data_IF_241938806576
#
_entry.id   IF_241938806576
#
_cell.length_a   1.000
_cell.length_b   1.000
_cell.length_c   1.000
_cell.angle_alpha   90.00
_cell.angle_beta   90.00
_cell.angle_gamma   90.00
#
_symmetry.space_group_name_H-M   'P 1'
#
loop_
_entity.id
_entity.type
_entity.pdbx_description
1 polymer ?
#
# COMPACT_ATOMS: atom_id res chain seq x y z
N UNK A 1 -21.30 27.00 30.86
CA UNK A 1 -20.20 27.06 30.26
C UNK A 1 -20.28 25.97 29.81
N UNK A 2 -20.19 26.13 28.14
CA UNK A 2 -19.83 24.89 27.64
C UNK A 2 -18.61 23.78 28.27
N UNK A 3 -19.16 22.33 28.44
CA UNK A 3 -17.86 21.42 28.65
C UNK A 3 -17.48 20.90 27.51
N UNK A 4 -15.98 21.39 27.88
CA UNK A 4 -15.12 20.94 26.13
C UNK A 4 -15.07 19.39 26.46
N UNK A 5 -15.84 18.92 25.34
CA UNK A 5 -15.31 17.54 25.14
C UNK A 5 -13.98 17.14 25.24
N UNK A 6 -14.19 15.58 26.42
CA UNK A 6 -12.74 14.88 26.59
C UNK A 6 -11.70 14.51 25.48
N UNK A 7 -10.65 15.24 25.64
CA UNK A 7 -9.40 14.95 25.24
C UNK A 7 -8.96 13.60 24.06
N UNK A 8 -10.28 12.89 24.03
CA UNK A 8 -9.95 11.17 23.65
C UNK A 8 -9.34 11.72 21.90
N UNK A 9 -9.30 12.63 21.28
CA UNK A 9 -9.35 12.65 19.61
C UNK A 9 -7.89 12.68 19.44
N UNK A 10 -6.91 13.21 20.67
CA UNK A 10 -5.39 13.31 20.14
C UNK A 10 -4.89 11.96 19.29
N UNK A 11 -4.98 11.61 18.60
CA UNK A 11 -4.32 10.84 17.81
C UNK A 11 -4.28 11.31 16.47
N UNK A 12 -3.43 11.96 15.91
CA UNK A 12 -3.62 12.92 14.39
C UNK A 12 -3.82 11.55 13.49
N UNK A 13 -5.55 11.73 12.82
CA UNK A 13 -5.76 10.86 11.68
C UNK A 13 -4.86 11.56 10.66
N UNK A 14 -4.51 10.49 9.97
CA UNK A 14 -3.60 10.21 8.44
C UNK A 14 -2.74 11.10 8.51
N UNK A 15 -1.38 10.47 8.79
CA UNK A 15 -0.16 10.91 7.96
C UNK A 15 0.14 10.49 6.53
N UNK A 16 0.18 11.39 5.51
CA UNK A 16 0.83 10.88 3.99
C UNK A 16 2.26 10.95 4.30
N UNK A 17 2.42 9.59 3.58
CA UNK A 17 4.05 9.13 3.41
C UNK A 17 4.37 8.98 2.37
N UNK A 18 5.57 9.72 2.17
CA UNK A 18 5.99 9.67 0.18
C UNK A 18 6.74 7.98 0.23
N UNK A 19 6.64 7.54 -0.66
CA UNK A 19 6.81 6.30 -1.49
C UNK A 19 8.35 5.52 -0.98
N UNK A 20 9.35 6.78 -1.14
CA UNK A 20 10.54 6.57 -0.84
C UNK A 20 11.15 7.66 0.44
N UNK A 21 12.15 6.75 1.21
CA UNK A 21 12.53 7.16 2.57
C UNK A 21 13.93 7.82 2.04
N UNK A 22 13.93 9.18 2.87
CA UNK A 22 15.16 9.88 1.92
C UNK A 22 16.09 8.98 3.05
N UNK A 23 17.70 9.08 2.14
CA UNK A 23 18.83 8.41 2.79
C UNK A 23 19.68 9.63 3.73
N UNK A 24 19.16 10.08 4.34
CA UNK A 24 19.64 11.17 4.97
C UNK A 24 19.58 11.49 6.45
N UNK A 25 20.46 11.89 7.29
CA UNK A 25 20.07 12.28 9.13
C UNK A 25 19.48 12.70 9.05
N UNK A 26 18.03 12.82 10.08
CA UNK A 26 17.33 14.00 10.76
C UNK A 26 17.76 14.48 11.71
N UNK A 27 17.43 15.98 11.52
CA UNK A 27 18.03 16.73 12.68
C UNK A 27 17.31 16.81 13.83
N UNK A 28 16.15 16.73 13.87
CA UNK A 28 15.25 17.17 14.73
C UNK A 28 13.99 16.45 15.38
N UNK A 29 14.27 14.79 14.77
CA UNK A 29 13.64 13.94 15.59
C UNK A 29 13.56 12.78 15.92
N UNK A 30 12.68 11.70 17.00
CA UNK A 30 13.27 10.83 17.71
C UNK A 30 13.79 9.30 16.94
N UNK A 31 14.95 9.49 17.04
CA UNK A 31 15.58 8.16 16.13
C UNK A 31 15.48 7.12 16.80
N UNK A 32 14.79 6.14 16.37
CA UNK A 32 15.06 4.57 16.32
C UNK A 32 16.83 3.81 15.89
N UNK A 33 17.26 3.11 16.91
CA UNK A 33 18.34 2.84 16.39
C UNK A 33 18.36 0.98 15.86
N UNK A 34 18.56 0.48 14.61
CA UNK A 34 18.58 -0.51 14.20
C UNK A 34 19.66 -0.79 14.21
N UNK A 35 19.89 -2.86 13.68
CA UNK A 35 20.74 -3.45 13.08
C UNK A 35 20.36 -4.50 11.73
N UNK A 36 20.93 -3.68 10.55
CA UNK A 36 21.07 -5.01 9.37
C UNK A 36 21.50 -6.38 9.49
N UNK A 37 21.31 -7.12 8.74
CA UNK A 37 22.17 -8.74 8.69
C UNK A 37 23.44 -8.47 8.45
N UNK A 38 24.12 -7.61 8.13
CA UNK A 38 25.28 -7.87 8.71
C UNK A 38 26.00 -6.85 9.53
N UNK A 39 24.93 -6.76 10.53
CA UNK A 39 25.35 -6.00 11.87
C UNK A 39 25.38 -4.29 11.71
N UNK A 40 25.13 -4.02 10.52
CA UNK A 40 24.84 -2.77 10.04
C UNK A 40 24.66 -1.51 10.82
N UNK A 41 24.50 -0.42 11.19
CA UNK A 41 23.75 0.73 12.09
C UNK A 41 22.65 1.33 11.09
N UNK A 42 22.02 1.52 11.36
CA UNK A 42 20.90 2.09 10.43
C UNK A 42 19.85 3.06 11.47
N UNK A 43 19.70 4.16 11.16
CA UNK A 43 18.62 5.22 12.31
C UNK A 43 17.39 5.34 11.43
N UNK A 44 16.44 5.08 12.20
CA UNK A 44 15.21 6.03 11.45
C UNK A 44 14.34 6.51 11.74
N UNK A 45 13.80 7.81 11.82
CA UNK A 45 13.21 8.68 12.31
C UNK A 45 12.03 9.50 11.24
N UNK A 46 10.62 9.52 11.45
CA UNK A 46 9.57 10.09 10.92
C UNK A 46 10.20 11.71 11.11
N UNK A 47 9.54 12.87 9.75
CA UNK A 47 9.23 13.59 10.47
C UNK A 47 8.03 13.99 9.71
N UNK A 48 6.88 14.14 10.75
CA UNK A 48 5.53 14.24 10.77
C UNK A 48 5.44 15.97 9.67
N UNK A 49 4.36 16.13 8.17
CA UNK A 49 4.35 17.37 8.29
C UNK A 49 2.66 16.84 8.25
N UNK A 50 2.11 18.01 8.02
CA UNK A 50 0.84 18.28 8.31
C UNK A 50 0.32 17.68 6.35
N UNK A 51 -1.01 17.41 6.26
CA UNK A 51 -0.77 17.29 5.17
C UNK A 51 -1.98 18.50 4.15
N UNK A 52 -1.89 18.68 3.04
CA UNK A 52 -1.60 17.35 2.07
C UNK A 52 0.16 17.02 1.80
N UNK A 53 0.92 18.17 2.37
CA UNK A 53 2.45 17.57 2.42
C UNK A 53 2.77 16.32 3.01
N UNK A 54 3.24 15.20 2.47
CA UNK A 54 3.35 13.98 2.61
C UNK A 54 5.06 14.45 3.83
N UNK A 55 4.57 13.59 4.91
CA UNK A 55 5.25 13.21 6.07
C UNK A 55 6.38 12.20 5.25
N UNK A 56 7.76 12.54 5.81
CA UNK A 56 9.44 12.08 5.50
C UNK A 56 9.80 10.95 6.50
N UNK A 57 9.63 9.60 5.63
CA UNK A 57 11.13 8.58 7.01
C UNK A 57 12.50 8.95 6.26
N UNK A 58 13.40 9.71 7.51
CA UNK A 58 14.61 9.74 7.32
C UNK A 58 15.25 8.24 7.76
N UNK A 59 16.22 7.82 6.76
CA UNK A 59 17.07 6.66 6.82
C UNK A 59 18.65 7.18 6.75
N UNK A 60 19.15 6.71 7.81
CA UNK A 60 20.54 6.85 7.66
C UNK A 60 21.66 5.93 8.23
N UNK A 61 22.77 5.71 7.49
CA UNK A 61 23.20 4.64 7.12
C UNK A 61 24.88 5.07 7.78
N UNK A 62 25.53 4.34 8.96
CA UNK A 62 26.29 4.67 9.45
C UNK A 62 27.74 4.86 8.91
N UNK A 63 27.52 3.48 8.08
CA UNK A 63 29.04 2.84 7.45
C UNK A 63 29.21 3.32 5.54
N UNK A 64 27.95 4.75 5.50
CA UNK A 64 28.03 4.86 3.47
C UNK A 64 27.04 5.19 3.24
N UNK A 65 26.31 5.37 1.90
CA UNK A 65 24.98 5.40 1.30
C UNK A 65 24.29 4.17 0.99
N UNK A 66 23.41 4.36 1.02
CA UNK A 66 22.49 2.98 0.38
C UNK A 66 22.69 2.59 -1.15
N UNK A 67 22.98 1.53 -1.64
CA UNK A 67 22.86 1.20 -2.64
C UNK A 67 22.17 0.90 -3.61
N UNK A 68 20.55 1.28 -3.16
CA UNK A 68 19.55 1.78 -3.44
C UNK A 68 18.11 2.28 -2.68
N UNK A 69 17.65 2.90 -3.16
CA UNK A 69 16.95 4.29 -2.64
C UNK A 69 15.83 3.15 -1.58
N UNK A 70 15.94 3.24 -0.26
CA UNK A 70 14.99 2.51 0.55
C UNK A 70 13.50 2.54 0.31
N UNK A 71 12.49 1.90 0.44
CA UNK A 71 11.06 2.08 -0.06
C UNK A 71 10.65 1.13 1.17
N UNK A 72 9.25 2.47 1.18
CA UNK A 72 8.25 2.55 1.88
C UNK A 72 7.03 1.48 1.57
N UNK A 73 7.24 0.36 2.04
CA UNK A 73 6.07 -1.14 1.62
C UNK A 73 4.54 -0.61 1.73
N UNK A 74 4.43 -0.36 3.21
CA UNK A 74 2.95 0.10 3.89
C UNK A 74 3.18 0.78 5.51
N UNK A 75 1.82 1.07 5.99
CA UNK A 75 1.97 2.35 6.92
C UNK A 75 0.77 1.83 7.45
N UNK A 76 0.68 1.84 8.68
CA UNK A 76 -0.56 1.65 9.26
C UNK A 76 -0.55 2.26 10.87
N UNK A 77 -1.04 3.31 11.36
CA UNK A 77 -0.92 3.46 12.97
C UNK A 77 0.29 4.64 12.94
N UNK A 78 1.80 3.70 14.14
CA UNK A 78 3.00 4.10 14.08
C UNK A 78 3.13 2.95 13.59
N UNK A 79 3.12 2.40 12.78
CA UNK A 79 4.38 1.30 12.46
C UNK A 79 4.82 1.76 10.74
N UNK A 80 5.66 1.96 10.46
CA UNK A 80 6.45 1.92 9.04
C UNK A 80 7.11 0.34 8.54
N UNK A 81 6.73 -0.36 7.74
CA UNK A 81 7.13 -1.51 6.62
C UNK A 81 7.90 -0.87 5.73
N UNK A 82 9.25 -0.92 5.58
CA UNK A 82 10.26 -0.51 4.66
C UNK A 82 11.38 -1.47 4.13
N UNK A 83 11.73 -1.83 3.02
CA UNK A 83 12.94 -2.60 2.73
C UNK A 83 14.03 -1.68 2.58
N UNK A 84 15.11 -1.88 2.32
CA UNK A 84 16.77 -1.08 2.21
C UNK A 84 17.50 -2.53 1.65
N UNK A 85 18.68 -1.78 0.89
CA UNK A 85 19.50 -2.23 0.72
C UNK A 85 20.90 -1.52 0.44
N UNK A 86 21.91 -2.11 1.72
CA UNK A 86 22.97 -1.24 2.28
C UNK A 86 24.41 -2.33 1.34
N UNK A 87 23.83 -2.97 0.11
CA UNK A 87 25.39 -3.12 -0.44
C UNK A 87 25.52 -1.98 -1.79
N UNK A 88 27.07 -2.35 -2.32
CA UNK A 88 26.64 -1.57 -3.37
C UNK A 88 26.16 -0.82 -4.25
N UNK A 89 26.03 0.22 -5.24
CA UNK A 89 25.06 0.57 -5.83
C UNK A 89 24.96 -0.14 -7.06
N UNK A 90 23.27 -0.77 -7.10
CA UNK A 90 22.95 -1.92 -7.80
C UNK A 90 21.32 -1.01 -8.11
N UNK A 91 20.87 -0.96 -9.32
CA UNK A 91 19.75 -0.57 -9.67
C UNK A 91 18.86 -2.09 -9.28
N UNK A 92 17.95 -2.08 -8.66
CA UNK A 92 16.68 -2.90 -8.69
C UNK A 92 17.97 -4.17 -8.26
N UNK A 93 18.06 -4.41 -6.80
CA UNK A 93 19.06 -4.95 -5.79
C UNK A 93 17.66 -6.35 -5.95
N UNK A 94 18.25 -7.78 -6.16
CA UNK A 94 17.75 -8.85 -5.88
C UNK A 94 16.93 -8.97 -4.44
N UNK A 95 15.43 -9.20 -3.83
CA UNK A 95 15.03 -9.12 -3.19
C UNK A 95 15.75 -10.07 -1.87
N UNK A 96 16.53 -11.06 -2.33
CA UNK A 96 17.71 -11.63 -1.25
C UNK A 96 18.36 -10.88 -0.45
N UNK A 97 19.23 -9.71 -1.20
CA UNK A 97 19.86 -8.84 -1.29
C UNK A 97 19.62 -7.83 0.14
N UNK A 98 18.05 -7.31 -0.06
CA UNK A 98 17.18 -6.27 0.86
C UNK A 98 16.80 -7.10 2.12
N UNK A 99 17.47 -5.70 3.14
CA UNK A 99 16.95 -6.03 4.12
C UNK A 99 15.47 -5.59 5.07
N UNK A 100 14.62 -6.18 5.45
CA UNK A 100 13.12 -5.33 5.73
C UNK A 100 13.38 -5.17 7.13
N UNK A 101 12.44 -4.05 7.65
CA UNK A 101 12.47 -3.35 8.64
C UNK A 101 10.66 -2.76 8.97
N UNK A 102 11.09 -3.20 10.48
CA UNK A 102 9.54 -2.05 10.80
C UNK A 102 10.14 -1.48 11.76
N UNK A 103 10.15 0.49 11.61
CA UNK A 103 10.21 1.19 12.27
C UNK A 103 8.80 1.48 12.95
N UNK A 104 8.83 1.56 14.30
CA UNK A 104 7.54 2.42 14.99
C UNK A 104 8.13 3.52 15.45
N UNK A 105 7.17 4.76 15.17
CA UNK A 105 7.25 6.35 15.00
C UNK A 105 6.70 6.63 16.31
N UNK A 106 6.67 5.39 17.60
CA UNK A 106 6.02 6.33 18.99
C UNK A 106 7.19 7.24 19.26
N UNK A 107 6.54 8.55 19.62
CA UNK A 107 7.69 9.80 20.22
C UNK A 107 8.08 9.10 21.41
N UNK A 108 7.36 8.47 22.46
CA UNK A 108 8.00 8.15 23.50
C UNK A 108 8.59 6.63 23.49
N UNK A 109 8.19 5.85 22.07
CA UNK A 109 9.42 4.49 22.70
C UNK A 109 10.20 4.43 20.98
N UNK A 110 10.32 5.24 19.93
CA UNK A 110 11.11 4.45 19.01
C UNK A 110 11.19 3.69 19.15
N UNK A 111 11.29 2.42 17.99
CA UNK A 111 12.02 0.98 17.81
C UNK A 111 11.80 0.95 15.93
N UNK A 112 13.58 0.12 16.20
CA UNK A 112 13.89 0.10 14.83
C UNK A 112 13.82 -1.25 14.55
N UNK A 113 13.50 -2.49 14.24
CA UNK A 113 13.21 -3.54 14.04
C UNK A 113 13.83 -4.57 12.60
N UNK A 114 14.97 -4.81 12.61
CA UNK A 114 15.13 -5.98 11.29
C UNK A 114 14.19 -6.63 11.73
N UNK A 115 13.30 -7.44 10.40
CA UNK A 115 12.77 -8.73 10.25
C UNK A 115 13.48 -9.85 9.63
N UNK A 116 13.26 -11.00 9.56
CA UNK A 116 13.53 -12.33 8.78
C UNK A 116 13.19 -12.09 7.68
N UNK A 117 13.91 -12.35 6.69
CA UNK A 117 13.95 -12.08 5.03
C UNK A 117 12.41 -13.10 4.76
N UNK A 118 11.13 -12.68 4.66
CA UNK A 118 10.07 -13.16 3.60
C UNK A 118 10.24 -14.25 2.59
N UNK A 119 9.70 -15.49 2.69
CA UNK A 119 9.57 -16.32 1.62
C UNK A 119 10.12 -16.19 -0.14
N UNK A 120 10.84 -16.87 -0.69
CA UNK A 120 11.21 -16.95 -1.89
C UNK A 120 10.57 -16.15 -3.02
N UNK A 121 9.15 -16.35 -2.60
CA UNK A 121 7.69 -16.60 -3.27
C UNK A 121 7.50 -14.98 -3.33
N UNK A 122 8.23 -14.00 -2.32
CA UNK A 122 7.60 -12.84 -2.51
C UNK A 122 8.66 -12.11 -2.78
N UNK A 123 8.38 -11.21 -3.96
CA UNK A 123 9.16 -9.92 -4.44
C UNK A 123 9.42 -8.71 -2.98
N UNK A 124 10.63 -7.65 -3.20
CA UNK A 124 10.75 -6.86 -2.29
C UNK A 124 9.52 -5.90 -2.37
N UNK A 125 9.57 -5.64 -3.55
CA UNK A 125 7.79 -4.37 -4.02
C UNK A 125 6.66 -4.94 -3.97
N UNK A 126 6.67 -6.48 -3.59
CA UNK A 126 5.22 -7.14 -3.09
C UNK A 126 4.50 -6.42 -2.78
N UNK A 127 3.28 -6.31 -3.00
CA UNK A 127 2.19 -5.29 -2.00
C UNK A 127 2.05 -6.12 -0.42
N UNK A 128 2.96 -5.61 0.43
CA UNK A 128 2.68 -5.61 1.60
C UNK A 128 1.45 -5.27 2.54
N UNK A 129 1.23 -5.41 3.26
CA UNK A 129 -0.07 -5.20 3.83
C UNK A 129 1.27 -5.28 5.81
N UNK A 130 0.47 -4.39 7.00
CA UNK A 130 1.03 -4.41 8.34
C UNK A 130 -0.51 -4.07 9.30
N UNK A 131 -1.18 -5.58 9.88
CA UNK A 131 -2.02 -5.28 10.46
C UNK A 131 -1.65 -5.19 12.23
N UNK A 132 -1.67 -3.90 12.91
CA UNK A 132 -1.72 -3.96 14.41
C UNK A 132 -2.27 -4.79 14.94
N UNK A 133 -1.56 -5.59 16.25
CA UNK A 133 -2.59 -6.45 17.26
C UNK A 133 -1.91 -5.83 18.68
N UNK A 134 -2.91 -6.67 19.46
CA UNK A 134 -2.70 -5.77 21.09
C UNK A 134 -1.24 -6.35 20.69
N UNK A 135 -1.02 -5.31 22.30
CA UNK A 135 0.18 -5.56 23.18
C UNK A 135 1.63 -5.22 22.68
N UNK A 136 1.83 -4.44 21.39
CA UNK A 136 2.48 -3.75 20.61
C UNK A 136 2.88 -4.74 19.20
N UNK A 137 2.07 -6.00 19.58
CA UNK A 137 2.42 -6.86 18.24
C UNK A 137 1.86 -6.37 16.92
N UNK A 138 2.37 -7.37 15.71
CA UNK A 138 1.37 -6.80 14.71
C UNK A 138 1.91 -7.89 13.74
N UNK A 139 1.08 -7.93 12.39
CA UNK A 139 0.85 -9.18 11.08
C UNK A 139 1.40 -8.69 10.15
N UNK A 140 2.38 -8.90 9.29
CA UNK A 140 2.60 -8.59 7.89
C UNK A 140 2.19 -9.32 6.50
N UNK A 141 1.63 -9.11 6.17
CA UNK A 141 0.85 -9.80 5.41
C UNK A 141 1.40 -9.46 3.59
N UNK A 142 1.52 -10.86 2.97
CA UNK A 142 1.97 -10.38 1.62
C UNK A 142 0.67 -11.33 0.83
N UNK A 143 0.12 -10.57 -0.29
CA UNK A 143 -1.19 -11.77 -1.21
C UNK A 143 -0.47 -11.93 -2.35
N UNK A 144 -0.02 -13.08 -3.15
CA UNK A 144 0.47 -13.44 -4.55
C UNK A 144 0.00 -14.68 -5.05
N UNK A 145 -0.36 -14.27 -6.62
CA UNK A 145 -1.13 -14.62 -7.34
C UNK A 145 -0.59 -16.18 -7.03
N UNK A 146 -1.13 -17.53 -6.92
CA UNK A 146 -1.12 -18.91 -6.66
C UNK A 146 -0.78 -19.31 -8.15
N UNK A 147 -0.14 -20.02 -8.41
CA UNK A 147 0.90 -21.04 -9.26
C UNK A 147 -0.30 -21.90 -9.86
N UNK A 148 -1.50 -22.87 -8.53
CA UNK A 148 -1.99 -23.83 -9.19
C UNK A 148 -3.17 -23.38 -9.18
N UNK A 149 -4.11 -24.10 -9.91
CA UNK A 149 -5.26 -24.09 -10.45
C UNK A 149 -6.23 -24.05 -9.29
N UNK A 150 -5.64 -24.99 -8.19
CA UNK A 150 -6.61 -24.89 -7.09
C UNK A 150 -7.27 -23.71 -6.43
N UNK A 151 -6.32 -22.96 -6.23
CA UNK A 151 -6.30 -22.18 -5.24
C UNK A 151 -6.10 -20.29 -6.36
N UNK A 152 -6.81 -19.41 -5.58
CA UNK A 152 -6.69 -18.32 -6.57
C UNK A 152 -5.58 -17.44 -5.86
N UNK A 153 -5.03 -17.52 -4.52
CA UNK A 153 -4.01 -16.60 -4.04
C UNK A 153 -2.93 -17.57 -3.11
N UNK A 154 -2.05 -17.27 -2.68
CA UNK A 154 -0.75 -17.77 -1.77
C UNK A 154 -1.21 -16.30 -0.54
N UNK A 155 -1.47 -16.58 0.32
CA UNK A 155 -0.85 -15.66 1.60
C UNK A 155 0.17 -16.14 2.64
N UNK A 156 0.98 -14.92 1.95
CA UNK A 156 2.30 -15.20 2.97
C UNK A 156 2.14 -14.12 4.69
N UNK A 157 2.16 -14.89 6.10
CA UNK A 157 1.88 -14.38 6.81
C UNK A 157 3.20 -14.30 8.21
N UNK A 158 3.64 -12.93 8.64
CA UNK A 158 4.99 -13.03 9.29
C UNK A 158 3.99 -12.26 10.71
N UNK A 159 4.79 -13.12 11.82
CA UNK A 159 4.13 -13.06 13.24
C UNK A 159 5.04 -12.31 13.52
N UNK A 160 5.02 -11.25 14.20
CA UNK A 160 5.75 -10.34 15.04
C UNK A 160 6.14 -11.43 16.57
N UNK A 161 5.21 -11.73 16.94
CA UNK A 161 5.81 -12.67 18.48
C UNK A 161 6.06 -13.64 18.19
N UNK A 162 6.02 -14.70 17.34
CA UNK A 162 6.79 -15.78 17.18
C UNK A 162 7.95 -15.84 16.08
N UNK A 163 7.99 -14.22 15.60
CA UNK A 163 9.18 -14.19 14.61
C UNK A 163 9.49 -14.53 13.42
N UNK A 164 8.08 -15.74 13.00
CA UNK A 164 8.18 -16.44 11.40
C UNK A 164 7.31 -16.41 10.79
N UNK A 165 7.45 -16.73 9.38
CA UNK A 165 6.84 -16.53 8.39
C UNK A 165 5.60 -17.62 8.25
N UNK A 166 4.56 -17.34 7.78
CA UNK A 166 3.79 -19.24 7.55
C UNK A 166 3.24 -18.73 6.07
N UNK A 167 2.30 -19.56 5.74
CA UNK A 167 1.74 -19.83 4.51
C UNK A 167 0.51 -20.50 4.45
N UNK A 168 -0.46 -19.49 3.59
CA UNK A 168 -1.82 -20.02 3.05
C UNK A 168 -2.46 -19.98 2.46
N UNK A 169 -2.78 -21.09 1.72
CA UNK A 169 -3.40 -21.14 0.01
C UNK A 169 -4.81 -20.92 0.32
N UNK A 170 -5.04 -20.05 -0.38
CA UNK A 170 -6.97 -19.43 -0.84
C UNK A 170 -7.47 -19.19 -1.78
N UNK A 171 -8.99 -19.48 -1.63
CA UNK A 171 -9.51 -19.02 -2.89
C UNK A 171 -10.60 -17.72 -2.07
N UNK A 172 -10.77 -17.11 -3.64
CA UNK A 172 -11.79 -16.13 -3.17
C UNK A 172 -13.09 -16.81 -2.59
N UNK A 173 -13.72 -16.23 -1.99
CA UNK A 173 -15.61 -17.38 -1.22
C UNK A 173 -16.13 -16.87 -2.11
N UNK A 174 -16.11 -15.49 -2.05
CA UNK A 174 -17.37 -14.64 -2.76
C UNK A 174 -16.69 -13.88 -3.86
N UNK A 175 -16.00 -14.60 -4.81
CA UNK A 175 -15.64 -13.99 -6.19
C UNK A 175 -16.07 -12.80 -7.09
N UNK A 176 -14.91 -12.47 -7.14
CA UNK A 176 -15.45 -10.95 -8.07
C UNK A 176 -16.06 -10.87 -8.78
N UNK A 177 -17.47 -10.38 -9.18
CA UNK A 177 -17.80 -10.28 -11.05
C UNK A 177 -16.98 -10.23 -12.14
N UNK A 178 -16.53 -11.42 -12.82
CA UNK A 178 -16.15 -11.25 -14.39
C UNK A 178 -15.66 -9.38 -14.76
N UNK A 179 -14.57 -9.14 -15.13
CA UNK A 179 -14.03 -7.97 -15.81
C UNK A 179 -15.27 -7.80 -17.04
N UNK A 180 -16.22 -7.11 -17.52
CA UNK A 180 -17.27 -7.45 -18.38
C UNK A 180 -16.64 -7.07 -19.93
N UNK A 181 -15.10 -7.03 -20.01
CA UNK A 181 -14.68 -6.43 -21.30
C UNK A 181 -13.58 -7.76 -21.68
N UNK A 182 -13.78 -8.04 -22.95
CA UNK A 182 -13.66 -9.37 -23.44
C UNK A 182 -11.97 -8.61 -24.10
N UNK A 183 -10.76 -9.01 -23.35
CA UNK A 183 -9.91 -9.17 -23.77
C UNK A 183 -9.25 -9.73 -24.32
N UNK A 184 -8.02 -9.74 -25.37
CA UNK A 184 -7.66 -10.82 -26.36
C UNK A 184 -7.06 -11.74 -25.88
N UNK A 185 -7.01 -12.96 -26.04
CA UNK A 185 -6.53 -13.97 -25.72
C UNK A 185 -4.67 -13.66 -25.14
N UNK A 186 -4.19 -12.86 -25.45
CA UNK A 186 -2.62 -12.95 -25.26
C UNK A 186 -2.72 -11.95 -24.05
N UNK A 187 -3.69 -11.33 -23.74
CA UNK A 187 -3.62 -9.98 -22.72
C UNK A 187 -4.26 -10.64 -21.44
N UNK A 188 -4.93 -12.04 -21.72
CA UNK A 188 -5.68 -12.31 -21.22
C UNK A 188 -5.09 -12.61 -19.69
N UNK A 189 -4.00 -13.60 -19.64
CA UNK A 189 -3.29 -13.93 -18.69
C UNK A 189 -2.94 -12.76 -17.58
N UNK A 190 -2.36 -11.65 -18.56
CA UNK A 190 -2.12 -10.38 -17.59
C UNK A 190 -3.37 -9.64 -17.10
N UNK A 191 -4.49 -9.88 -17.65
CA UNK A 191 -5.52 -8.60 -17.73
C UNK A 191 -6.26 -9.86 -16.60
N UNK A 192 -6.27 -10.72 -16.19
CA UNK A 192 -7.52 -11.89 -15.54
C UNK A 192 -6.53 -11.89 -14.17
N UNK A 193 -5.43 -11.54 -13.96
CA UNK A 193 -4.96 -11.91 -12.64
C UNK A 193 -4.96 -10.82 -11.81
N UNK A 194 -5.31 -10.35 -10.87
CA UNK A 194 -5.36 -9.35 -9.55
C UNK A 194 -4.11 -8.70 -9.59
N UNK A 195 -3.43 -7.68 -9.99
CA UNK A 195 -2.73 -6.67 -10.17
C UNK A 195 -3.12 -5.72 -8.71
N UNK A 196 -2.33 -5.73 -7.45
CA UNK A 196 -2.46 -4.90 -6.54
C UNK A 196 -1.73 -3.52 -6.96
N UNK A 197 -2.54 -2.63 -7.09
CA UNK A 197 -2.34 -0.85 -6.87
C UNK A 197 -2.09 -0.49 -5.77
N UNK A 198 -2.88 -1.00 -4.88
CA UNK A 198 -2.79 -0.29 -3.31
C UNK A 198 -3.42 -1.24 -2.24
N UNK A 199 -2.71 -1.26 -1.14
CA UNK A 199 -2.83 -1.76 0.25
C UNK A 199 -3.40 -1.28 1.23
N UNK A 200 -4.94 -1.33 2.02
CA UNK A 200 -5.70 -0.80 2.80
C UNK A 200 -5.59 -1.53 4.01
N UNK A 201 -5.20 -1.01 5.16
CA UNK A 201 -5.35 -2.09 6.32
C UNK A 201 -6.81 -1.20 7.19
N UNK A 202 -7.57 -1.63 7.40
CA UNK A 202 -8.48 -0.91 8.77
C UNK A 202 -9.50 -1.94 8.92
N UNK A 203 -10.18 -1.92 10.33
CA UNK A 203 -11.16 -2.34 10.52
C UNK A 203 -11.53 -3.89 10.84
N UNK A 204 -10.00 -4.93 11.08
CA UNK A 204 -9.99 -5.84 11.40
C UNK A 204 -9.43 -6.54 9.89
N UNK A 205 -9.21 -5.91 9.00
CA UNK A 205 -8.83 -6.66 7.37
C UNK A 205 -7.32 -5.64 6.98
N UNK A 206 -6.96 -6.64 6.31
CA UNK A 206 -6.01 -5.84 4.90
C UNK A 206 -7.20 -6.29 3.58
N UNK A 207 -6.20 -5.04 2.99
CA UNK A 207 -7.30 -5.31 1.82
C UNK A 207 -6.54 -5.01 0.66
N UNK A 208 -6.32 -5.40 -0.27
CA UNK A 208 -5.23 -5.74 -1.24
C UNK A 208 -6.21 -4.86 -3.01
N UNK A 209 -6.03 -4.09 -3.04
CA UNK A 209 -7.03 -3.13 -4.46
C UNK A 209 -6.55 -3.34 -5.60
N UNK A 210 -6.88 -4.04 -6.38
CA UNK A 210 -6.98 -3.77 -7.98
C UNK A 210 -7.66 -2.58 -8.49
N UNK A 211 -6.98 -1.41 -8.84
CA UNK A 211 -7.78 -0.44 -8.78
C UNK A 211 -8.69 -0.74 -10.33
N UNK A 212 -8.28 -1.87 -11.05
CA UNK A 212 -9.23 -1.67 -12.11
C UNK A 212 -10.76 -2.40 -12.30
N UNK A 213 -10.03 -3.92 -11.19
CA UNK A 213 -10.78 -5.05 -11.06
C UNK A 213 -11.74 -5.01 -9.55
N UNK A 214 -11.31 -4.60 -8.34
CA UNK A 214 -11.62 -4.95 -7.67
C UNK A 214 -10.97 -4.78 -6.06
N UNK A 215 -11.17 -5.01 -5.24
CA UNK A 215 -10.57 -5.45 -3.46
C UNK A 215 -10.86 -6.67 -3.27
N UNK A 216 -9.72 -7.39 -3.02
CA UNK A 216 -9.46 -8.63 -2.20
C UNK A 216 -9.43 -8.40 -0.36
N UNK A 217 -10.43 -8.58 0.15
CA UNK A 217 -10.65 -8.41 1.60
C UNK A 217 -10.01 -9.57 2.20
N UNK A 218 -8.81 -9.82 3.25
CA UNK A 218 -8.57 -10.62 4.12
C UNK A 218 -9.15 -10.36 5.39
N UNK A 219 -9.82 -11.16 6.32
CA UNK A 219 -9.79 -10.78 7.35
C UNK A 219 -8.98 -11.27 8.26
N UNK A 220 -8.50 -10.15 9.22
CA UNK A 220 -7.27 -10.16 9.91
C UNK A 220 -7.53 -10.91 11.33
N UNK A 221 -8.82 -11.23 11.50
CA UNK A 221 -9.22 -11.24 12.96
C UNK A 221 -10.05 -12.57 13.09
N UNK A 222 -10.38 -13.20 11.67
CA UNK A 222 -10.48 -14.41 11.98
C UNK A 222 -9.19 -15.42 11.38
N UNK A 223 -8.99 -16.43 12.79
CA UNK A 223 -7.90 -17.95 12.21
C UNK A 223 -7.94 -18.00 10.69
N UNK A 224 -8.59 -18.08 10.33
CA UNK A 224 -9.16 -19.02 8.96
C UNK A 224 -8.54 -17.85 7.64
N UNK A 225 -8.22 -16.64 7.72
CA UNK A 225 -8.08 -15.54 6.45
C UNK A 225 -8.94 -15.58 5.78
N UNK A 226 -10.24 -15.67 5.74
CA UNK A 226 -11.20 -15.79 4.44
C UNK A 226 -11.10 -14.83 3.77
N UNK A 227 -10.98 -15.31 2.40
CA UNK A 227 -10.69 -14.26 1.60
C UNK A 227 -12.11 -13.26 0.67
N UNK A 228 -12.66 -12.33 0.41
CA UNK A 228 -13.84 -11.98 -0.11
C UNK A 228 -13.63 -10.38 -1.10
N UNK A 229 -14.07 -10.76 -1.84
CA UNK A 229 -13.67 -9.97 -3.04
C UNK A 229 -15.07 -9.04 -3.00
N UNK A 230 -14.60 -7.81 -3.56
CA UNK A 230 -15.70 -6.78 -3.87
C UNK A 230 -15.27 -5.72 -5.32
N UNK A 231 -16.05 -6.22 -6.82
CA UNK A 231 -16.08 -5.41 -7.57
C UNK A 231 -15.36 -3.75 -7.42
N UNK A 232 -14.73 -3.38 -8.14
CA UNK A 232 -15.03 -1.73 -8.39
C UNK A 232 -15.18 -1.58 -9.59
N UNK A 233 -16.42 -0.42 -9.46
CA UNK A 233 -16.72 0.27 -10.96
C UNK A 233 -15.44 0.14 -12.15
N UNK A 234 -16.07 0.45 -12.84
CA UNK A 234 -15.57 0.39 -14.51
C UNK A 234 -15.22 1.29 -14.90
N UNK A 235 -13.63 1.45 -14.96
CA UNK A 235 -13.43 2.55 -15.25
C UNK A 235 -13.71 3.06 -16.28
N UNK A 236 -13.97 4.37 -16.94
CA UNK A 236 -14.54 5.07 -17.80
C UNK A 236 -13.21 5.29 -18.47
N UNK A 237 -11.96 5.64 -18.39
CA UNK A 237 -10.74 5.98 -18.91
C UNK A 237 -10.13 4.86 -19.20
N UNK A 238 -9.04 4.91 -20.07
CA UNK A 238 -7.45 3.62 -20.29
C UNK A 238 -6.56 4.31 -19.99
N UNK A 239 -5.34 3.67 -19.00
CA UNK A 239 -4.04 3.75 -18.87
C UNK A 239 -3.87 3.57 -17.73
N UNK A 240 -2.36 4.43 -17.12
CA UNK A 240 -2.41 3.26 -15.80
C UNK A 240 -3.09 3.60 -14.45
N UNK A 241 -3.94 2.25 -13.97
CA UNK A 241 -4.90 3.12 -13.08
C UNK A 241 -4.44 4.41 -11.86
N UNK A 242 -3.56 4.13 -11.75
CA UNK A 242 -2.85 4.95 -10.31
C UNK A 242 -3.12 6.55 -10.73
N UNK A 243 -3.25 6.75 -11.77
CA UNK A 243 -2.72 7.97 -12.57
C UNK A 243 -4.20 8.68 -12.49
N UNK A 244 -5.06 7.89 -12.31
CA UNK A 244 -6.58 8.22 -12.89
C UNK A 244 -7.68 8.24 -11.59
N UNK A 245 -7.54 6.86 -10.88
CA UNK A 245 -8.04 6.50 -9.79
C UNK A 245 -7.19 6.41 -8.40
N UNK A 246 -8.46 6.78 -7.50
CA UNK A 246 -7.55 6.76 -6.08
C UNK A 246 -8.85 6.27 -5.38
N UNK A 247 -8.68 5.32 -4.49
CA UNK A 247 -9.27 4.71 -2.97
C UNK A 247 -9.27 5.05 -1.89
N UNK A 248 -10.30 5.22 -1.40
CA UNK A 248 -10.17 5.56 0.12
C UNK A 248 -11.43 4.82 1.37
N UNK A 249 -11.15 4.48 2.45
CA UNK A 249 -12.22 4.34 3.29
C UNK A 249 -12.21 5.51 4.08
N UNK A 250 -13.50 5.84 3.96
CA UNK A 250 -13.98 7.35 4.57
C UNK A 250 -15.66 7.51 5.30
N UNK A 251 -15.50 7.69 6.62
CA UNK A 251 -16.63 7.79 7.38
C UNK A 251 -17.65 6.19 6.98
N UNK A 252 -16.71 5.04 7.62
CA UNK A 252 -17.01 3.73 7.00
C UNK A 252 -17.45 3.54 5.62
N UNK A 253 -17.36 4.17 4.85
CA UNK A 253 -17.50 4.01 3.36
C UNK A 253 -16.45 3.87 2.55
N UNK A 254 -16.44 2.91 1.68
CA UNK A 254 -15.40 2.99 0.61
C UNK A 254 -15.39 4.24 -0.25
N UNK A 255 -14.69 4.95 -0.85
CA UNK A 255 -14.84 5.79 -2.11
C UNK A 255 -13.87 5.62 -3.29
N UNK A 256 -14.25 5.30 -4.07
CA UNK A 256 -13.50 5.14 -5.57
C UNK A 256 -13.50 7.06 -6.14
N UNK A 257 -12.38 7.31 -6.87
CA UNK A 257 -12.50 8.60 -7.10
C UNK A 257 -11.88 7.95 -8.95
N UNK A 258 -12.19 8.52 -9.40
CA UNK A 258 -11.71 8.48 -11.04
C UNK A 258 -11.72 10.40 -11.42
N UNK A 259 -10.09 10.15 -12.34
CA UNK A 259 -9.91 11.65 -12.80
C UNK A 259 -9.86 11.66 -14.13
N UNK A 260 -11.22 12.21 -14.90
CA UNK A 260 -10.96 12.67 -16.36
C UNK A 260 -10.32 13.75 -16.82
N UNK A 261 -9.29 13.78 -17.71
CA UNK A 261 -8.58 14.63 -18.12
C UNK A 261 -8.33 15.23 -19.07
N UNK A 262 -8.76 16.13 -19.76
CA UNK A 262 -9.21 16.54 -21.46
C UNK A 262 -7.30 17.00 -21.48
N UNK A 263 -6.39 16.40 -22.14
CA UNK A 263 -4.85 16.85 -22.13
C UNK A 263 -5.05 17.02 -23.82
N UNK A 264 -4.43 18.15 -23.91
CA UNK A 264 -3.69 18.89 -25.60
C UNK A 264 -2.62 18.68 -25.58
N UNK A 265 -2.06 18.00 -26.48
CA UNK A 265 -0.79 18.02 -26.83
C UNK A 265 -0.24 19.05 -27.30
N UNK A 266 0.87 20.12 -26.60
CA UNK A 266 1.73 21.08 -26.78
C UNK A 266 2.32 20.80 -28.13
N UNK A 267 2.00 21.17 -29.61
CA UNK A 267 3.32 20.59 -30.85
C UNK A 267 4.89 21.19 -30.55
N UNK A 268 5.74 20.22 -30.67
CA UNK A 268 6.84 20.33 -30.77
C UNK A 268 7.67 20.79 -29.37
N UNK A 269 6.67 20.28 -28.36
CA UNK A 269 7.39 20.74 -27.19
C UNK A 269 7.46 19.36 -25.98
N UNK A 270 8.77 19.17 -25.97
CA UNK A 270 9.09 17.72 -25.29
C UNK A 270 9.91 18.38 -23.92
N UNK A 271 9.32 17.46 -22.59
CA UNK A 271 9.81 17.78 -21.12
C UNK A 271 11.44 17.20 -21.26
N UNK A 272 12.49 18.36 -20.59
CA UNK A 272 13.64 17.91 -21.03
C UNK A 272 14.39 16.99 -20.32
N UNK A 273 13.59 16.81 -18.50
CA UNK A 273 13.69 15.85 -18.09
C UNK A 273 13.69 14.04 -18.62
N UNK A 274 12.27 14.02 -19.07
CA UNK A 274 11.94 12.44 -19.61
C UNK A 274 11.93 12.40 -20.84
N UNK A 275 11.66 13.66 -21.64
CA UNK A 275 11.63 13.30 -23.04
C UNK A 275 10.44 13.13 -24.02
N UNK A 276 9.45 13.39 -23.08
CA UNK A 276 7.79 12.81 -23.07
C UNK A 276 7.32 14.10 -23.93
N UNK A 277 6.44 14.27 -24.99
CA UNK A 277 5.39 15.35 -25.05
C UNK A 277 4.65 16.23 -24.00
N UNK A 278 4.91 17.01 -23.82
CA UNK A 278 4.10 17.95 -22.59
C UNK A 278 2.76 18.33 -23.64
N UNK A 279 1.73 18.04 -22.51
CA UNK A 279 0.40 18.28 -22.60
C UNK A 279 -0.05 19.38 -21.97
N UNK A 280 -0.90 20.08 -22.39
CA UNK A 280 -1.82 21.33 -21.33
C UNK A 280 -3.41 20.43 -21.15
N UNK A 281 -3.60 20.65 -19.66
CA UNK A 281 -4.69 20.00 -19.14
C UNK A 281 -5.90 20.72 -19.52
N UNK A 282 -6.78 20.98 -20.60
CA UNK A 282 -7.53 22.09 -20.82
C UNK A 282 -9.19 21.92 -19.99
N UNK A 283 -9.43 20.95 -19.50
CA UNK A 283 -10.26 20.45 -18.88
C UNK A 283 -9.97 19.10 -18.15
N UNK A 284 -10.99 18.82 -16.60
CA UNK A 284 -11.13 17.92 -15.92
C UNK A 284 -12.46 17.65 -15.28
N UNK A 285 -12.85 16.29 -15.36
CA UNK A 285 -13.66 15.71 -14.25
C UNK A 285 -13.27 15.17 -13.18
N UNK A 286 -14.05 14.52 -12.12
CA UNK A 286 -14.34 14.02 -11.12
C UNK A 286 -15.41 13.34 -10.55
N UNK A 287 -15.12 11.98 -11.08
CA UNK A 287 -16.49 11.44 -10.80
C UNK A 287 -15.66 10.35 -9.05
N UNK A 288 -17.15 10.40 -8.54
CA UNK A 288 -16.80 9.67 -7.31
C UNK A 288 -17.70 7.97 -7.54
N UNK A 289 -17.41 7.51 -6.70
CA UNK A 289 -18.30 5.86 -6.28
C UNK A 289 -18.29 6.47 -5.00
N UNK A 290 -19.46 5.80 -4.26
CA UNK A 290 -19.62 5.06 -3.24
C UNK A 290 -20.16 4.23 -2.86
N UNK A 291 -19.52 3.08 -1.92
CA UNK A 291 -20.04 2.12 -1.32
C UNK A 291 -20.40 2.08 0.21
N UNK A 292 -21.70 2.26 0.54
CA UNK A 292 -21.86 2.46 2.15
C UNK A 292 -21.72 1.25 3.06
N UNK A 293 -22.27 -0.23 2.19
CA UNK A 293 -21.79 -1.22 2.87
C UNK A 293 -22.49 -1.60 4.11
N UNK A 294 -23.81 -2.22 3.86
CA UNK A 294 -24.03 -3.57 4.51
C UNK A 294 -23.62 -4.40 4.19
N UNK A 295 -23.69 -5.75 5.27
CA UNK A 295 -22.63 -6.73 4.53
C UNK A 295 -22.75 -7.91 3.86
N UNK A 296 -24.26 -7.65 3.21
CA UNK A 296 -24.90 -9.01 2.08
C UNK A 296 -25.00 -7.78 0.91
N UNK A 297 -24.57 -7.00 0.74
CA UNK A 297 -24.83 -5.86 -0.86
C UNK A 297 -23.36 -5.87 -1.55
N UNK A 298 -22.05 -6.13 -0.68
CA UNK A 298 -21.03 -5.36 -0.86
C UNK A 298 -20.91 -5.81 -2.16
N UNK A 299 -21.04 -7.22 -2.59
CA UNK A 299 -20.11 -8.15 -3.81
C UNK A 299 -20.88 -7.57 -5.14
N UNK A 300 -20.99 -6.83 -5.61
CA UNK A 300 -21.79 -6.11 -6.60
C UNK A 300 -21.39 -4.63 -7.28
N UNK A 301 -21.40 -4.93 -8.34
CA UNK A 301 -21.19 -3.75 -9.03
C UNK A 301 -22.59 -2.73 -8.89
N UNK A 302 -23.77 -2.68 -8.42
CA UNK A 302 -24.98 -2.27 -8.40
C UNK A 302 -24.80 -1.77 -6.66
N UNK A 303 -23.83 -1.92 -5.85
CA UNK A 303 -23.82 -1.83 -4.74
C UNK A 303 -22.71 -0.08 -4.32
N UNK A 304 -22.12 0.21 -5.60
CA UNK A 304 -21.91 1.41 -5.79
C UNK A 304 -22.82 2.89 -6.48
N UNK A 305 -22.83 3.73 -5.51
CA UNK A 305 -23.87 5.05 -6.07
C UNK A 305 -22.65 6.18 -6.36
N UNK A 306 -23.08 6.37 -7.86
CA UNK A 306 -22.20 7.35 -8.28
C UNK A 306 -22.82 8.71 -8.16
N UNK A 307 -21.59 9.51 -7.45
CA UNK A 307 -21.30 10.83 -7.35
C UNK A 307 -20.74 11.62 -8.19
N UNK A 308 -20.85 11.97 -9.55
CA UNK A 308 -20.34 13.40 -9.77
C UNK A 308 -19.67 14.16 -9.25
N UNK A 309 -18.51 14.67 -9.42
CA UNK A 309 -18.29 15.80 -8.24
C UNK A 309 -17.42 16.58 -9.14
N UNK A 310 -17.69 17.76 -9.91
CA UNK A 310 -16.85 18.74 -10.48
C UNK A 310 -16.04 17.99 -11.45
#
# INVERSE_FOLDING_TARGET
MPIAPSDEFRRPFWVLLHIHAHARRSRKSAAAVGRGRNNEILLASLLPNHPPTPSNLYLYRKNGPFGDTPCVLSMVDNLILFHAYTGPELRFPPTRLCDFFVYRADPNEPSLKLLPHPPCSVDRDDPFGIFPRGDKHYTIASLVPSISSAYDHVLHLFDSETQIWSRKDLIVESAQASFPVDTPVSTKRILSQHHTSTVITLAGAISWVDLWRGIVFCDMLSENHALSGVPLPLPQITGPARHYRGIALLGGCIRLVEVDSEIVDLPDTCDEETGWAIGRTENWTITTWINKSDKDERNSYAAWNKVTTL
#
